data_IF_690012341661
#
_entry.id   IF_690012341661
#
_cell.length_a   1.000
_cell.length_b   1.000
_cell.length_c   1.000
_cell.angle_alpha   90.00
_cell.angle_beta   90.00
_cell.angle_gamma   90.00
#
_symmetry.space_group_name_H-M   'P 1'
#
loop_
_entity.id
_entity.type
_entity.pdbx_description
1 polymer ?
#
# COMPACT_ATOMS: atom_id res chain seq x y z
N UNK A 1 17.10 8.88 26.53
CA UNK A 1 16.27 8.38 25.39
C UNK A 1 16.98 8.68 24.27
N UNK A 2 17.72 7.86 23.40
CA UNK A 2 18.25 8.76 22.01
C UNK A 2 17.49 8.21 21.30
N UNK A 3 16.97 9.40 20.22
CA UNK A 3 17.12 9.39 19.14
C UNK A 3 17.21 9.35 17.94
N UNK A 4 17.72 8.21 17.08
CA UNK A 4 17.88 8.07 15.61
C UNK A 4 18.00 9.10 14.74
N UNK A 5 16.70 9.44 14.76
CA UNK A 5 16.07 10.41 13.62
C UNK A 5 16.38 11.65 13.64
N UNK A 6 17.26 12.22 12.17
CA UNK A 6 17.81 13.71 12.76
C UNK A 6 17.10 14.25 11.11
N UNK A 7 16.07 15.36 11.30
CA UNK A 7 16.05 15.93 10.24
C UNK A 7 17.21 17.04 9.81
N UNK A 8 17.46 17.06 8.54
CA UNK A 8 18.38 17.63 7.95
C UNK A 8 17.55 19.42 7.27
N UNK A 9 16.38 19.28 6.98
CA UNK A 9 15.47 20.64 7.03
C UNK A 9 14.55 20.15 7.67
N UNK A 10 14.23 21.53 8.08
CA UNK A 10 13.17 21.83 8.89
C UNK A 10 12.28 22.70 8.20
N UNK A 11 11.03 22.65 8.15
CA UNK A 11 10.24 23.57 7.00
C UNK A 11 9.40 24.77 8.10
N UNK A 12 8.93 26.02 7.68
CA UNK A 12 8.65 26.53 8.24
C UNK A 12 7.50 26.74 8.99
N UNK A 13 7.30 26.92 10.39
CA UNK A 13 5.78 27.09 10.57
C UNK A 13 4.60 28.19 9.42
N UNK A 14 3.61 27.28 8.70
CA UNK A 14 2.75 28.17 8.49
C UNK A 14 1.40 28.19 9.56
N UNK A 15 1.08 27.27 10.49
CA UNK A 15 0.06 27.89 11.71
C UNK A 15 0.16 27.52 12.68
N UNK A 16 0.63 28.82 13.62
CA UNK A 16 1.06 28.82 14.86
C UNK A 16 0.06 27.75 16.14
N UNK A 17 -1.06 27.66 15.54
CA UNK A 17 -1.78 27.18 16.71
C UNK A 17 -1.54 25.26 16.68
N UNK A 18 -1.31 25.05 14.94
CA UNK A 18 -1.26 23.72 15.25
C UNK A 18 -0.10 23.28 15.71
N UNK A 19 1.30 24.02 15.45
CA UNK A 19 2.36 24.06 15.59
C UNK A 19 2.14 23.75 17.26
N UNK A 20 1.60 24.45 18.15
CA UNK A 20 1.66 24.67 19.93
C UNK A 20 0.87 23.04 19.98
N UNK A 21 -0.30 22.71 19.14
CA UNK A 21 -1.14 21.17 19.63
C UNK A 21 0.00 20.19 19.43
N UNK A 22 1.05 20.44 18.29
CA UNK A 22 2.20 19.00 17.97
C UNK A 22 3.18 19.32 19.28
N UNK A 23 3.44 20.61 19.55
CA UNK A 23 4.99 20.94 20.56
C UNK A 23 3.98 19.90 21.91
N UNK A 24 2.72 19.95 22.31
CA UNK A 24 2.00 19.06 23.60
C UNK A 24 2.03 17.72 23.11
N UNK A 25 2.10 17.07 21.83
CA UNK A 25 1.98 15.75 21.61
C UNK A 25 3.39 14.98 21.96
N UNK A 26 4.11 16.18 21.64
CA UNK A 26 5.77 15.54 21.93
C UNK A 26 6.71 16.14 22.66
N UNK A 27 6.55 16.08 24.05
CA UNK A 27 6.86 16.60 24.95
C UNK A 27 8.12 16.27 25.48
N UNK A 28 8.42 14.70 25.31
CA UNK A 28 10.16 14.31 25.18
C UNK A 28 10.88 14.20 24.29
N UNK A 29 10.14 14.96 23.04
CA UNK A 29 11.34 14.98 21.71
C UNK A 29 12.14 16.06 21.87
N UNK A 30 13.72 15.80 21.55
CA UNK A 30 14.63 16.96 21.60
C UNK A 30 14.03 18.24 20.66
N UNK A 31 14.22 19.07 20.83
CA UNK A 31 13.62 20.10 20.28
C UNK A 31 13.85 20.69 18.80
N UNK A 32 14.97 20.26 18.16
CA UNK A 32 14.96 20.11 16.73
C UNK A 32 13.56 18.93 15.75
N UNK A 33 13.61 17.68 16.72
CA UNK A 33 12.56 17.01 16.39
C UNK A 33 11.06 17.42 17.06
N UNK A 34 11.05 18.16 17.92
CA UNK A 34 9.72 19.06 18.14
C UNK A 34 9.46 19.83 17.28
N UNK A 35 10.55 21.14 16.46
CA UNK A 35 10.14 21.51 15.65
C UNK A 35 10.09 21.08 14.13
N UNK A 36 10.53 19.92 13.96
CA UNK A 36 10.06 19.57 12.74
C UNK A 36 9.12 18.87 12.44
N UNK A 37 8.27 17.99 13.11
CA UNK A 37 7.24 17.92 13.51
C UNK A 37 5.96 18.64 13.75
N UNK A 38 6.63 19.58 14.59
CA UNK A 38 5.47 20.81 14.41
C UNK A 38 4.91 22.05 13.14
N UNK A 39 6.51 21.82 12.68
CA UNK A 39 6.47 22.60 11.17
C UNK A 39 5.44 21.70 10.30
N UNK A 40 6.07 20.46 10.06
CA UNK A 40 5.13 19.58 9.38
C UNK A 40 3.81 19.80 9.24
N UNK A 41 3.38 19.40 10.38
CA UNK A 41 2.27 19.40 10.63
C UNK A 41 1.38 20.79 10.25
N UNK A 42 2.13 22.14 11.06
CA UNK A 42 1.73 22.64 10.58
C UNK A 42 1.28 23.54 8.53
N UNK A 43 2.04 22.88 7.87
CA UNK A 43 2.28 22.95 6.65
C UNK A 43 0.62 21.94 6.51
N UNK A 44 0.15 21.14 7.08
CA UNK A 44 -0.34 20.13 5.95
C UNK A 44 -1.46 19.77 7.39
N UNK A 45 -3.25 20.12 6.30
CA UNK A 45 -3.56 19.06 7.89
C UNK A 45 -3.91 17.29 7.42
N UNK A 46 -3.52 17.19 6.13
CA UNK A 46 -3.23 16.16 6.17
C UNK A 46 -2.44 14.89 7.53
N UNK A 47 -0.84 15.49 7.04
CA UNK A 47 0.01 15.30 8.05
C UNK A 47 -0.22 15.08 9.72
N UNK A 48 -0.76 16.80 9.91
CA UNK A 48 -1.45 16.55 11.36
C UNK A 48 -2.45 15.73 11.54
N UNK A 49 -3.49 15.07 10.80
CA UNK A 49 -4.10 14.22 11.41
C UNK A 49 -3.43 12.67 11.23
N UNK A 50 -2.50 12.57 10.97
CA UNK A 50 -1.60 11.39 10.90
C UNK A 50 -0.23 12.00 11.68
N UNK A 51 0.25 12.44 12.16
CA UNK A 51 0.24 12.61 13.58
C UNK A 51 0.16 12.22 14.74
N UNK A 52 -1.17 13.36 14.78
CA UNK A 52 -1.87 12.64 15.61
C UNK A 52 -2.35 11.32 15.71
N UNK A 53 -2.73 10.60 14.85
CA UNK A 53 -3.37 9.15 15.18
C UNK A 53 -2.46 8.47 14.86
N UNK A 54 -1.35 8.39 14.72
CA UNK A 54 0.06 7.51 14.56
C UNK A 54 1.22 7.56 15.45
N UNK A 55 0.49 8.71 16.80
CA UNK A 55 1.77 9.50 17.72
C UNK A 55 2.67 7.86 18.51
N UNK A 56 1.88 7.22 19.17
CA UNK A 56 2.67 6.41 19.56
C UNK A 56 3.58 5.31 19.22
N UNK A 57 3.16 5.26 17.60
CA UNK A 57 4.05 4.45 16.90
C UNK A 57 4.88 5.39 16.29
N UNK A 58 4.88 6.48 15.84
CA UNK A 58 5.83 7.57 15.81
C UNK A 58 7.27 7.62 16.44
N UNK A 59 6.33 7.56 17.84
CA UNK A 59 7.70 7.45 19.24
C UNK A 59 8.57 6.18 19.22
N UNK A 60 7.55 5.19 18.56
CA UNK A 60 8.96 4.27 18.47
C UNK A 60 9.78 3.97 16.95
N UNK A 61 8.89 3.97 16.18
CA UNK A 61 9.54 4.24 15.13
C UNK A 61 11.12 5.64 15.20
N UNK A 62 10.76 6.50 15.25
CA UNK A 62 11.90 7.70 15.22
C UNK A 62 13.26 6.96 16.44
N UNK A 63 13.11 5.86 17.12
CA UNK A 63 14.21 5.95 17.90
C UNK A 63 14.76 4.49 17.30
N UNK A 64 14.50 3.84 16.47
CA UNK A 64 15.18 2.74 14.79
C UNK A 64 16.28 3.59 14.54
N UNK A 65 17.11 3.09 14.34
CA UNK A 65 18.63 3.46 13.17
C UNK A 65 18.10 3.52 11.93
N UNK A 66 17.34 2.39 11.51
CA UNK A 66 17.26 2.25 10.44
C UNK A 66 15.81 1.55 10.16
N UNK A 67 14.58 2.28 9.97
CA UNK A 67 13.02 1.59 10.02
C UNK A 67 12.95 0.73 8.49
N UNK A 68 12.73 -0.30 8.66
CA UNK A 68 12.25 -1.29 7.08
C UNK A 68 11.12 -1.17 6.51
N UNK A 69 10.44 -0.17 5.81
CA UNK A 69 9.09 0.02 5.29
C UNK A 69 8.03 -0.75 5.51
N UNK A 70 8.85 -2.06 4.56
CA UNK A 70 8.44 -3.25 4.66
C UNK A 70 7.56 -4.09 5.38
N UNK A 71 8.34 -4.07 6.78
CA UNK A 71 8.33 -4.86 7.82
C UNK A 71 6.26 -4.04 8.26
N UNK A 72 5.98 -3.20 7.60
CA UNK A 72 4.58 -2.91 7.88
C UNK A 72 3.39 -4.05 7.44
N UNK A 73 4.21 -4.69 6.21
CA UNK A 73 3.15 -5.46 5.38
C UNK A 73 3.62 -7.09 6.07
N UNK A 74 4.91 -7.44 6.40
CA UNK A 74 5.18 -8.74 6.42
C UNK A 74 4.42 -9.73 7.25
N UNK A 75 4.10 -8.98 8.77
CA UNK A 75 2.44 -9.43 9.87
C UNK A 75 1.28 -10.18 8.95
N UNK A 76 0.91 -9.26 7.22
CA UNK A 76 -0.06 -9.57 6.66
C UNK A 76 -0.26 -10.64 5.99
N UNK A 77 0.89 -11.50 5.67
CA UNK A 77 1.00 -12.67 4.86
C UNK A 77 0.06 -12.98 5.05
N UNK A 78 -0.40 -13.70 6.44
CA UNK A 78 -1.15 -14.90 6.36
C UNK A 78 -2.64 -14.03 6.80
N UNK A 79 -3.13 -13.03 6.75
CA UNK A 79 -4.51 -12.20 7.07
C UNK A 79 -5.11 -12.81 6.32
N UNK A 80 -6.27 -12.89 6.71
CA UNK A 80 -7.63 -13.61 6.23
C UNK A 80 -8.05 -11.84 5.49
N UNK A 81 -8.80 -12.22 4.37
CA UNK A 81 -9.55 -11.35 3.29
C UNK A 81 -10.30 -9.65 4.33
N UNK A 82 -10.80 -10.45 4.86
CA UNK A 82 -11.54 -9.18 6.03
C UNK A 82 -10.83 -8.48 7.32
N UNK A 83 -9.83 -9.08 7.48
CA UNK A 83 -8.79 -8.48 8.53
C UNK A 83 -7.84 -7.75 7.93
N UNK A 84 -7.21 -8.44 6.81
CA UNK A 84 -6.38 -7.59 5.97
C UNK A 84 -6.58 -6.44 5.15
N UNK A 85 -8.52 -6.30 5.25
CA UNK A 85 -8.83 -4.95 4.63
C UNK A 85 -8.31 -3.73 5.47
N UNK A 86 -8.81 -3.77 6.62
CA UNK A 86 -8.14 -3.12 7.78
C UNK A 86 -6.86 -2.87 7.87
N UNK A 87 -6.21 -3.78 8.28
CA UNK A 87 -4.63 -3.58 8.40
C UNK A 87 -3.96 -3.39 7.22
N UNK A 88 -4.39 -3.19 6.16
CA UNK A 88 -3.87 -2.97 4.84
C UNK A 88 -3.71 -1.33 4.69
N UNK A 89 -4.81 -0.52 5.19
CA UNK A 89 -5.16 0.96 5.05
C UNK A 89 -3.94 1.10 6.08
N UNK A 90 -4.28 0.32 7.48
CA UNK A 90 -3.40 1.12 8.47
C UNK A 90 -2.06 1.00 8.44
N UNK A 91 -1.44 0.26 7.70
CA UNK A 91 0.24 0.06 7.23
C UNK A 91 0.65 1.01 5.65
N UNK A 92 -0.53 1.26 4.62
CA UNK A 92 -0.58 2.65 3.96
C UNK A 92 -0.07 3.77 5.10
N UNK A 93 -1.40 4.26 5.83
CA UNK A 93 -1.12 4.85 6.31
C UNK A 93 0.05 5.52 7.14
N UNK A 94 0.75 4.22 7.26
CA UNK A 94 1.71 4.29 8.60
C UNK A 94 2.90 4.91 7.22
N UNK A 95 2.98 3.95 6.19
CA UNK A 95 3.54 4.13 5.36
C UNK A 95 4.15 5.64 4.42
N UNK A 96 2.47 6.35 4.19
CA UNK A 96 2.43 7.56 3.58
C UNK A 96 2.86 8.28 4.44
N UNK A 97 2.84 7.78 5.86
CA UNK A 97 3.77 9.31 6.68
C UNK A 97 5.06 9.30 6.84
N UNK A 98 5.74 8.35 7.15
CA UNK A 98 7.06 7.96 7.50
C UNK A 98 7.68 8.31 6.07
N UNK A 99 7.34 7.98 4.68
CA UNK A 99 7.75 8.61 3.92
C UNK A 99 7.98 10.27 3.27
N UNK A 100 6.39 10.73 4.03
CA UNK A 100 6.68 12.09 3.89
C UNK A 100 7.58 12.62 5.31
N UNK A 101 7.65 12.44 6.13
CA UNK A 101 8.84 12.53 7.02
C UNK A 101 9.82 12.41 6.48
N UNK A 102 10.63 11.67 6.04
CA UNK A 102 11.95 11.14 5.46
C UNK A 102 11.96 12.15 4.23
N UNK A 103 11.05 12.68 3.37
CA UNK A 103 10.80 13.27 2.16
C UNK A 103 11.43 14.69 2.78
N UNK A 104 10.17 15.64 3.74
CA UNK A 104 10.43 16.45 4.17
C UNK A 104 11.11 16.66 4.97
N UNK A 105 11.83 15.84 5.36
CA UNK A 105 13.58 16.18 6.47
C UNK A 105 14.62 15.89 5.63
N UNK A 106 14.46 15.64 4.32
CA UNK A 106 15.91 15.40 3.26
C UNK A 106 16.56 14.55 3.44
N UNK A 107 16.15 13.84 4.26
CA UNK A 107 16.91 12.36 4.83
C UNK A 107 16.60 11.68 3.45
N UNK A 108 15.69 10.74 2.46
CA UNK A 108 15.73 10.86 1.33
C UNK A 108 15.48 11.28 0.11
N UNK A 109 16.11 11.43 -1.00
CA UNK A 109 16.27 11.45 -2.25
C UNK A 109 14.61 11.48 -2.86
N UNK A 110 14.53 12.38 -3.81
CA UNK A 110 13.50 11.82 -4.61
C UNK A 110 12.99 10.36 -5.51
N UNK A 111 14.00 10.04 -5.93
CA UNK A 111 14.48 8.68 -6.82
C UNK A 111 13.91 7.59 -5.41
N UNK A 112 14.24 8.01 -3.84
CA UNK A 112 14.38 6.76 -3.13
C UNK A 112 12.88 6.88 -2.55
N UNK A 113 12.34 8.35 -2.70
CA UNK A 113 10.38 8.46 -1.81
C UNK A 113 10.15 7.85 -3.25
N UNK A 114 10.13 7.51 -4.13
CA UNK A 114 9.09 6.81 -5.26
C UNK A 114 9.46 5.61 -5.30
N UNK A 115 10.76 5.35 -4.97
CA UNK A 115 11.24 4.07 -5.00
C UNK A 115 10.40 3.21 -4.64
N UNK A 116 10.46 3.50 -2.99
CA UNK A 116 9.78 3.19 -1.69
C UNK A 116 8.24 3.63 -1.77
N UNK A 117 7.58 4.18 -2.32
CA UNK A 117 6.24 4.33 -3.13
C UNK A 117 5.27 2.76 -3.68
N UNK A 118 6.53 2.47 -4.41
CA UNK A 118 6.32 2.06 -5.94
C UNK A 118 6.25 0.25 -4.95
N UNK A 119 7.50 0.07 -4.08
CA UNK A 119 8.15 -0.80 -3.79
C UNK A 119 6.99 -1.26 -2.80
N UNK A 120 6.28 -0.19 -2.17
CA UNK A 120 4.85 -0.83 -1.17
C UNK A 120 3.77 -0.96 -1.78
N UNK A 121 3.43 -0.51 -2.59
CA UNK A 121 2.33 -0.67 -3.71
C UNK A 121 2.04 -1.70 -4.45
N UNK A 122 3.26 -2.43 -5.29
CA UNK A 122 3.58 -4.19 -5.44
C UNK A 122 3.43 -4.86 -4.31
N UNK A 123 4.39 -4.86 -2.93
CA UNK A 123 4.07 -5.69 -2.45
C UNK A 123 2.31 -5.52 -1.47
N UNK A 124 1.60 -4.50 -1.56
CA UNK A 124 0.05 -4.08 -0.89
C UNK A 124 -0.43 -4.90 -1.99
N UNK A 125 -0.21 -4.81 -3.67
CA UNK A 125 -1.03 -5.47 -4.36
C UNK A 125 -0.88 -6.95 -4.29
N UNK A 126 -0.06 -7.63 -3.74
CA UNK A 126 0.74 -8.96 -4.14
C UNK A 126 -0.41 -9.66 -2.56
N UNK A 127 -0.32 -8.82 -1.39
CA UNK A 127 -0.96 -9.22 -0.39
C UNK A 127 -2.67 -9.14 -0.72
N UNK A 128 -3.21 -7.99 -1.25
CA UNK A 128 -4.50 -7.92 -1.63
C UNK A 128 -4.81 -9.40 -2.65
N UNK A 129 -4.04 -9.51 -3.77
CA UNK A 129 -3.96 -10.91 -4.70
C UNK A 129 -4.16 -12.32 -3.81
N UNK A 130 -3.44 -12.47 -2.89
CA UNK A 130 -3.07 -13.45 -2.37
C UNK A 130 -3.99 -13.77 -1.62
N UNK A 131 -4.83 -12.88 -0.66
CA UNK A 131 -6.02 -12.89 -0.26
C UNK A 131 -7.31 -12.97 -0.75
N UNK A 132 -8.04 -12.42 -1.69
CA UNK A 132 -8.53 -12.14 -2.45
C UNK A 132 -8.49 -13.62 -3.20
N UNK A 133 -7.38 -14.23 -4.18
CA UNK A 133 -7.55 -15.64 -4.45
C UNK A 133 -7.81 -17.33 -3.04
N UNK A 134 -7.56 -16.81 -1.88
CA UNK A 134 -7.37 -17.77 -1.08
C UNK A 134 -8.86 -17.59 -0.44
N UNK A 135 -9.80 -16.20 -0.41
CA UNK A 135 -10.83 -16.30 -0.35
C UNK A 135 -11.60 -17.20 -1.39
N UNK A 136 -11.53 -16.67 -2.77
CA UNK A 136 -12.83 -17.52 -3.82
C UNK A 136 -11.70 -19.24 -3.41
N UNK A 137 -10.45 -19.96 -3.19
CA UNK A 137 -10.28 -21.19 -3.09
C UNK A 137 -11.47 -21.72 -1.68
N UNK A 138 -11.58 -20.91 -0.69
CA UNK A 138 -12.43 -21.33 0.59
C UNK A 138 -13.74 -21.65 -0.29
N UNK A 139 -14.42 -21.30 -1.62
CA UNK A 139 -15.86 -21.25 -1.87
C UNK A 139 -15.80 -23.00 -3.14
N UNK A 140 -14.82 -23.65 -3.25
CA UNK A 140 -14.30 -24.74 -3.32
C UNK A 140 -14.57 -25.34 -5.11
N UNK A 141 -14.27 -24.30 -5.73
CA UNK A 141 -14.99 -24.24 -6.78
C UNK A 141 -13.38 -24.62 -8.34
N UNK A 142 -12.48 -24.00 -7.34
CA UNK A 142 -11.04 -24.43 -8.02
C UNK A 142 -10.72 -26.07 -8.03
N UNK A 143 -10.28 -26.43 -8.62
CA UNK A 143 -10.19 -27.96 -9.24
C UNK A 143 -8.75 -28.44 -7.86
N UNK A 144 -8.69 -29.70 -7.19
CA UNK A 144 -8.26 -29.82 -6.18
C UNK A 144 -6.88 -30.75 -6.97
N UNK A 145 -6.23 -30.72 -8.17
CA UNK A 145 -5.58 -31.08 -9.16
C UNK A 145 -4.36 -30.07 -9.40
N UNK A 146 -4.91 -28.72 -9.33
CA UNK A 146 -3.59 -27.99 -9.68
C UNK A 146 -3.63 -27.44 -8.33
N UNK A 147 -1.99 -26.82 -8.71
CA UNK A 147 -1.31 -25.95 -7.73
C UNK A 147 -2.66 -24.73 -6.88
N UNK A 148 -2.64 -24.84 -5.89
CA UNK A 148 -3.58 -23.40 -5.39
C UNK A 148 -2.77 -22.66 -4.89
N UNK A 149 -1.27 -22.44 -4.95
CA UNK A 149 -0.59 -21.39 -4.72
C UNK A 149 -0.82 -20.42 -4.67
N UNK A 150 -1.27 -19.02 -4.19
CA UNK A 150 -1.25 -17.39 -5.49
C UNK A 150 0.08 -17.50 -6.38
N UNK A 151 0.84 -18.11 -5.69
CA UNK A 151 2.18 -17.38 -6.40
C UNK A 151 2.67 -18.33 -7.48
N UNK A 152 2.49 -19.43 -7.61
CA UNK A 152 2.16 -20.28 -8.73
C UNK A 152 1.40 -20.75 -9.63
N UNK A 153 -0.24 -19.87 -9.48
CA UNK A 153 -1.07 -20.34 -10.19
C UNK A 153 -1.30 -20.19 -11.36
N UNK A 154 -0.19 -18.97 -12.47
CA UNK A 154 -0.50 -19.12 -13.48
C UNK A 154 -0.92 -17.62 -14.00
N UNK A 155 -1.44 -17.19 -12.29
CA UNK A 155 -2.01 -15.43 -12.23
C UNK A 155 -0.71 -14.27 -12.26
N UNK A 156 -0.70 -13.25 -12.93
CA UNK A 156 0.38 -12.35 -12.92
C UNK A 156 -0.46 -10.77 -13.11
N UNK A 157 0.21 -9.80 -12.75
CA UNK A 157 0.13 -8.57 -12.74
C UNK A 157 1.00 -7.69 -13.55
N UNK A 158 0.34 -6.80 -14.83
CA UNK A 158 1.68 -5.84 -14.81
C UNK A 158 1.16 -4.78 -14.27
N UNK A 159 2.29 -4.21 -14.11
CA UNK A 159 2.50 -2.66 -13.40
C UNK A 159 2.40 -1.78 -14.52
N UNK A 160 1.30 -1.02 -14.50
CA UNK A 160 1.86 0.15 -15.68
C UNK A 160 1.85 1.63 -15.37
N UNK A 161 2.64 2.51 -16.52
CA UNK A 161 2.50 4.32 -16.19
C UNK A 161 3.56 4.42 -14.70
N UNK A 162 2.98 4.81 -14.11
CA UNK A 162 4.22 5.34 -13.19
C UNK A 162 5.00 3.87 -11.77
N UNK A 163 3.59 3.15 -11.61
CA UNK A 163 4.08 2.23 -10.55
C UNK A 163 4.84 1.20 -11.89
N UNK A 164 4.85 0.77 -12.94
CA UNK A 164 5.68 0.15 -13.76
C UNK A 164 7.29 0.79 -13.45
N UNK A 165 7.13 2.00 -13.95
CA UNK A 165 8.19 2.91 -13.51
C UNK A 165 8.95 2.98 -12.64
N UNK A 166 8.39 2.43 -11.43
CA UNK A 166 9.38 2.80 -9.96
C UNK A 166 9.04 4.22 -9.60
N UNK A 167 8.36 5.03 -10.52
CA UNK A 167 8.21 6.32 -10.11
C UNK A 167 6.83 6.96 -9.37
N UNK A 168 6.29 6.07 -8.74
CA UNK A 168 4.80 6.54 -7.94
C UNK A 168 4.90 7.39 -7.47
N UNK A 169 4.02 8.76 -7.21
CA UNK A 169 4.01 9.33 -6.15
C UNK A 169 3.05 9.23 -5.38
N UNK A 170 2.64 10.29 -4.27
CA UNK A 170 1.99 9.91 -3.40
C UNK A 170 0.31 10.13 -3.16
N UNK A 171 0.07 10.29 -3.98
CA UNK A 171 -1.43 9.91 -4.56
C UNK A 171 -1.54 9.67 -6.29
N UNK A 172 -0.92 8.94 -6.63
CA UNK A 172 -0.49 8.41 -7.57
C UNK A 172 -2.29 7.43 -7.75
N UNK A 173 -2.37 6.77 -9.08
CA UNK A 173 -2.81 5.82 -9.19
C UNK A 173 -2.45 4.98 -9.55
N UNK A 174 -3.01 3.76 -9.30
CA UNK A 174 -1.87 2.47 -10.21
C UNK A 174 -3.01 1.97 -10.98
N UNK A 175 -2.26 1.94 -12.15
CA UNK A 175 -2.46 0.87 -13.11
C UNK A 175 -2.17 -0.48 -13.40
N UNK A 176 -3.23 -1.29 -13.49
CA UNK A 176 -2.74 -2.57 -13.39
C UNK A 176 -3.44 -3.26 -14.59
N UNK A 177 -2.90 -4.19 -14.90
CA UNK A 177 -3.54 -5.71 -16.26
C UNK A 177 -2.92 -6.99 -15.57
N UNK A 178 -4.29 -7.27 -15.28
CA UNK A 178 -4.62 -9.04 -14.82
C UNK A 178 -4.68 -10.01 -16.10
N UNK A 179 -3.47 -10.99 -15.87
CA UNK A 179 -3.46 -12.09 -16.66
C UNK A 179 -3.71 -13.24 -16.07
N UNK A 180 -3.85 -14.30 -16.43
CA UNK A 180 -3.54 -15.74 -15.98
C UNK A 180 -3.23 -16.75 -17.22
N UNK A 181 -2.17 -17.87 -17.54
CA UNK A 181 -1.76 -18.60 -18.29
C UNK A 181 -3.19 -19.07 -18.22
N UNK A 182 -3.55 -19.60 -19.69
CA UNK A 182 -5.01 -20.28 -20.37
C UNK A 182 -4.56 -22.09 -20.32
N UNK A 183 -2.80 -22.09 -20.88
CA UNK A 183 -2.48 -23.39 -21.12
C UNK A 183 -2.22 -24.09 -19.67
N UNK A 184 -2.47 -23.70 -18.65
CA UNK A 184 -2.43 -24.69 -17.33
C UNK A 184 -3.58 -25.56 -16.98
N UNK A 185 -4.89 -25.10 -18.04
CA UNK A 185 -6.47 -25.39 -17.28
C UNK A 185 -6.47 -26.50 -18.77
N UNK A 186 -7.12 -27.58 -18.57
CA UNK A 186 -7.58 -28.51 -19.29
C UNK A 186 -9.13 -27.36 -19.81
N UNK A 187 -9.33 -27.75 -21.07
CA UNK A 187 -10.81 -26.85 -21.95
C UNK A 187 -12.12 -27.39 -21.20
N UNK A 188 -12.25 -28.36 -20.27
CA UNK A 188 -13.36 -28.89 -19.87
C UNK A 188 -13.47 -27.69 -18.29
N UNK A 189 -12.25 -27.57 -17.71
CA UNK A 189 -12.20 -27.04 -16.13
C UNK A 189 -12.21 -25.36 -16.60
N UNK A 190 -11.46 -24.41 -17.71
CA UNK A 190 -11.61 -23.49 -18.02
C UNK A 190 -12.46 -22.31 -17.94
N UNK A 191 -13.80 -22.81 -17.62
CA UNK A 191 -14.62 -21.48 -18.01
C UNK A 191 -14.87 -21.45 -16.24
N UNK A 192 -14.39 -22.45 -15.14
CA UNK A 192 -14.59 -22.40 -14.03
C UNK A 192 -13.52 -21.68 -13.37
N UNK A 193 -12.02 -21.92 -14.18
CA UNK A 193 -10.53 -20.94 -13.84
C UNK A 193 -10.47 -19.34 -14.00
N UNK A 194 -11.23 -19.56 -14.80
CA UNK A 194 -11.07 -18.48 -15.31
C UNK A 194 -12.40 -17.27 -14.82
N UNK A 195 -13.45 -17.94 -14.21
CA UNK A 195 -14.47 -17.01 -13.22
C UNK A 195 -13.82 -16.62 -11.64
N UNK A 196 -12.77 -17.77 -11.32
CA UNK A 196 -12.36 -17.69 -10.19
C UNK A 196 -11.37 -16.49 -10.20
N UNK A 197 -10.44 -16.75 -11.53
CA UNK A 197 -9.48 -15.51 -11.72
C UNK A 197 -10.49 -14.00 -11.79
N UNK A 198 -11.31 -14.02 -12.37
CA UNK A 198 -12.02 -12.71 -12.54
C UNK A 198 -12.55 -12.64 -11.19
N UNK A 199 -12.81 -13.00 -10.48
CA UNK A 199 -13.87 -12.99 -8.94
C UNK A 199 -12.35 -12.44 -7.75
N UNK A 200 -11.25 -13.18 -7.96
CA UNK A 200 -10.05 -12.90 -7.44
C UNK A 200 -9.64 -11.32 -7.97
N UNK A 201 -9.69 -11.43 -8.98
CA UNK A 201 -9.33 -9.70 -9.38
C UNK A 201 -10.40 -8.57 -9.13
N UNK A 202 -11.67 -8.97 -9.00
CA UNK A 202 -13.00 -7.97 -8.16
C UNK A 202 -12.43 -7.83 -6.75
N UNK A 203 -12.17 -8.89 -6.45
CA UNK A 203 -12.03 -8.82 -4.85
C UNK A 203 -11.03 -7.82 -4.05
N UNK A 204 -9.84 -8.33 -5.06
CA UNK A 204 -8.38 -7.40 -4.51
C UNK A 204 -8.40 -6.47 -5.42
N UNK A 205 -9.40 -5.92 -6.29
CA UNK A 205 -9.73 -4.15 -6.66
C UNK A 205 -10.61 -3.57 -5.74
N UNK A 206 -11.56 -4.46 -5.05
CA UNK A 206 -12.26 -3.65 -3.90
C UNK A 206 -11.34 -3.54 -2.52
N UNK A 207 -10.21 -5.00 -2.15
CA UNK A 207 -9.58 -4.43 -1.42
C UNK A 207 -8.79 -3.21 -1.36
N UNK A 208 -8.39 -3.05 -2.82
CA UNK A 208 -7.24 -1.73 -2.84
C UNK A 208 -8.40 -0.48 -2.45
N UNK A 209 -9.04 -0.52 -3.55
CA UNK A 209 -9.80 0.60 -4.15
C UNK A 209 -10.87 1.38 -3.05
N UNK A 210 -11.24 0.53 -2.74
CA UNK A 210 -12.72 0.67 -1.38
C UNK A 210 -12.06 2.09 -0.45
N UNK A 211 -13.14 2.89 -0.38
CA UNK A 211 -12.78 3.93 0.29
C UNK A 211 -13.57 3.65 1.51
N UNK A 212 -12.97 3.15 2.70
CA UNK A 212 -13.94 2.96 4.28
C UNK A 212 -13.38 4.10 4.79
N UNK A 213 -13.93 3.98 6.28
CA UNK A 213 -13.90 4.76 7.40
C UNK A 213 -12.10 5.05 7.33
N UNK A 214 -11.04 4.15 7.01
CA UNK A 214 -9.77 4.91 7.04
C UNK A 214 -8.95 4.86 5.70
N UNK A 215 -10.16 5.33 4.75
CA UNK A 215 -9.46 5.68 3.35
C UNK A 215 -9.54 4.32 2.44
N UNK A 216 -8.74 4.51 1.33
CA UNK A 216 -8.68 3.46 0.48
C UNK A 216 -7.11 3.35 0.83
N UNK A 217 -6.13 1.70 0.33
CA UNK A 217 -5.01 1.50 0.25
C UNK A 217 -4.24 2.16 -1.37
N UNK A 218 -4.95 1.51 -2.39
CA UNK A 218 -4.67 2.27 -3.60
C UNK A 218 -5.89 2.61 -4.33
N UNK A 219 -6.06 4.24 -5.34
CA UNK A 219 -6.97 3.93 -6.37
C UNK A 219 -6.37 3.47 -7.24
N UNK A 220 -7.28 2.49 -7.97
CA UNK A 220 -6.12 1.30 -8.69
C UNK A 220 -7.45 1.83 -9.92
N UNK A 221 -6.70 1.45 -11.20
CA UNK A 221 -7.11 1.40 -13.07
C UNK A 221 -6.91 0.19 -13.55
N UNK A 222 -8.03 -0.67 -13.50
CA UNK A 222 -7.87 -1.91 -14.43
C UNK A 222 -8.19 -1.68 -15.94
N UNK A 223 -8.11 0.25 -16.49
CA UNK A 223 -8.75 0.19 -18.13
C UNK A 223 -8.01 0.25 -19.02
N UNK A 224 -6.79 -0.23 -18.56
CA UNK A 224 -5.28 -0.67 -19.70
C UNK A 224 -5.88 -1.83 -20.60
N UNK A 225 -6.53 -2.77 -19.96
CA UNK A 225 -7.30 -4.11 -20.95
C UNK A 225 -7.53 -3.45 -22.37
N UNK A 226 -7.64 -4.65 -23.93
CA UNK A 226 -8.13 -4.19 -24.73
C UNK A 226 -9.43 -4.25 -24.62
N UNK A 227 -10.33 -2.78 -24.98
CA UNK A 227 -12.27 -2.51 -24.87
C UNK A 227 -12.61 -2.65 -23.78
N UNK A 228 -12.19 -2.08 -22.38
CA UNK A 228 -12.74 -2.19 -21.13
C UNK A 228 -14.05 -2.52 -20.84
N UNK A 229 -14.95 -2.36 -22.00
CA UNK A 229 -16.60 -2.27 -21.93
C UNK A 229 -17.14 -3.93 -22.95
N UNK A 230 -16.16 -5.00 -23.10
CA UNK A 230 -16.08 -6.63 -23.28
C UNK A 230 -15.44 -7.03 -22.55
N UNK A 231 -13.90 -6.60 -22.68
CA UNK A 231 -13.31 -7.53 -21.72
C UNK A 231 -13.00 -7.80 -20.39
N UNK A 232 -12.99 -9.11 -19.72
CA UNK A 232 -12.99 -8.96 -18.50
C UNK A 232 -11.92 -8.40 -17.47
N UNK A 233 -11.95 -8.47 -16.69
CA UNK A 233 -10.94 -7.64 -15.63
C UNK A 233 -9.56 -8.23 -15.47
N UNK A 234 -9.89 -9.69 -15.77
CA UNK A 234 -8.63 -10.49 -15.74
C UNK A 234 -8.44 -10.98 -17.22
N UNK A 235 -7.84 -11.77 -17.93
CA UNK A 235 -7.59 -11.94 -19.01
C UNK A 235 -6.57 -13.39 -19.25
N UNK A 236 -6.66 -14.03 -19.83
CA UNK A 236 -6.19 -15.51 -20.55
C UNK A 236 -5.19 -15.01 -21.55
N UNK A 237 -4.25 -15.71 -20.99
CA UNK A 237 -3.21 -15.81 -22.50
C UNK A 237 -2.63 -16.85 -22.38
N UNK A 238 -2.40 -17.21 -23.78
CA UNK A 238 -1.75 -18.75 -24.52
C UNK A 238 -0.07 -18.31 -24.64
#
# INVERSE_FOLDING_TARGET
MTFEFKPERIPKIFDQRIANEVYDLFPKFPENLRNFFAATASCSPFLFSQIQNERDWLVDVIKEKEFDLLSLLHPLKSEAYDALYFKLRLAKRRAALWIAICDLADIWSLETVTQKLSEFADKAVNLAWCAAFNQELRKGKFPKKYDANPDNVGFFILAMGKLGAYELNYSSDIDLICFFDEEIFNPEEFQAMRRTFINATKNMYRLLNENGKDGYVFRTDLRLRPDPSVTPVCMGVD
#
